data_IF_745934924886
#
_entry.id   IF_745934924886
#
_cell.length_a   1.000
_cell.length_b   1.000
_cell.length_c   1.000
_cell.angle_alpha   90.00
_cell.angle_beta   90.00
_cell.angle_gamma   90.00
#
_symmetry.space_group_name_H-M   'P 1'
#
loop_
_entity.id
_entity.type
_entity.pdbx_description
1 polymer ?
#
# COMPACT_ATOMS: atom_id res chain seq x y z
N UNK A 1 -3.20 -27.30 -2.83
CA UNK A 1 -2.13 -26.14 -3.37
C UNK A 1 -1.79 -26.47 -4.92
N UNK A 2 -1.80 -25.32 -5.60
CA UNK A 2 -1.28 -25.13 -6.97
C UNK A 2 0.52 -25.62 -6.63
N UNK A 3 1.03 -26.66 -7.78
CA UNK A 3 2.61 -26.77 -7.43
C UNK A 3 3.51 -25.48 -8.17
N UNK A 4 4.88 -25.72 -8.79
CA UNK A 4 5.48 -24.76 -8.84
C UNK A 4 5.15 -24.62 -10.31
N UNK A 5 4.77 -25.80 -11.65
CA UNK A 5 4.84 -25.74 -12.65
C UNK A 5 3.29 -25.29 -13.09
N UNK A 6 1.97 -25.39 -11.90
CA UNK A 6 0.97 -24.63 -11.98
C UNK A 6 1.48 -23.06 -12.27
N UNK A 7 2.35 -22.71 -11.07
CA UNK A 7 2.53 -20.72 -11.00
C UNK A 7 3.34 -20.32 -12.18
N UNK A 8 3.92 -21.49 -12.67
CA UNK A 8 4.96 -21.23 -13.84
C UNK A 8 4.09 -21.14 -15.35
N UNK A 9 3.12 -21.56 -15.63
CA UNK A 9 2.35 -22.05 -16.38
C UNK A 9 1.23 -20.99 -15.98
N UNK A 10 0.83 -20.14 -14.93
CA UNK A 10 -0.11 -18.87 -14.84
C UNK A 10 0.57 -18.10 -14.94
N UNK A 11 1.68 -17.67 -14.68
CA UNK A 11 2.49 -16.37 -14.92
C UNK A 11 2.88 -16.27 -16.59
N UNK A 12 3.46 -17.82 -17.04
CA UNK A 12 3.49 -17.35 -18.67
C UNK A 12 1.98 -17.11 -19.05
N UNK A 13 0.66 -16.88 -18.81
CA UNK A 13 0.00 -16.42 -19.13
C UNK A 13 -0.53 -15.02 -18.92
N UNK A 14 0.01 -14.52 -17.97
CA UNK A 14 -0.31 -13.00 -17.72
C UNK A 14 -0.04 -12.44 -18.96
N UNK A 15 -0.54 -11.13 -19.01
CA UNK A 15 -0.39 -9.86 -19.23
C UNK A 15 -0.35 -8.69 -19.17
N UNK A 16 0.99 -8.11 -19.09
CA UNK A 16 0.88 -6.74 -18.03
C UNK A 16 1.28 -5.60 -19.38
N UNK A 17 0.35 -4.35 -18.55
CA UNK A 17 -0.30 -3.47 -18.97
C UNK A 17 0.32 -2.07 -17.93
N UNK A 18 1.75 -1.42 -18.33
CA UNK A 18 2.32 -0.63 -17.62
C UNK A 18 1.48 1.18 -17.45
N UNK A 19 0.77 0.88 -18.34
CA UNK A 19 0.67 2.13 -18.27
C UNK A 19 -0.41 2.42 -17.22
N UNK A 20 0.07 4.54 -16.85
CA UNK A 20 -0.73 4.56 -15.60
C UNK A 20 -2.48 4.55 -16.03
N UNK A 21 -3.14 4.38 -14.81
CA UNK A 21 -4.28 5.11 -14.82
C UNK A 21 -4.97 5.95 -14.11
N UNK A 22 -5.57 6.86 -15.36
CA UNK A 22 -6.34 8.39 -14.77
C UNK A 22 -7.43 8.61 -15.16
N UNK A 23 -8.27 9.00 -14.60
CA UNK A 23 -9.88 9.22 -14.82
C UNK A 23 -10.40 8.13 -15.37
N UNK A 24 -10.12 6.55 -14.79
CA UNK A 24 -10.50 5.35 -15.20
C UNK A 24 -9.96 4.97 -16.66
N UNK A 25 -9.03 5.90 -17.37
CA UNK A 25 -8.67 5.32 -18.61
C UNK A 25 -7.11 5.12 -18.42
N UNK A 26 -6.65 3.92 -19.51
CA UNK A 26 -4.84 3.68 -19.54
C UNK A 26 -4.12 4.91 -20.07
N UNK A 27 -3.56 5.41 -19.51
CA UNK A 27 -2.83 6.72 -20.05
C UNK A 27 -1.56 6.75 -20.47
N UNK A 28 -0.85 6.39 -21.69
CA UNK A 28 0.09 6.33 -22.30
C UNK A 28 1.10 7.69 -21.94
N UNK A 29 2.17 7.58 -21.75
CA UNK A 29 3.11 8.88 -21.56
C UNK A 29 4.49 8.94 -22.55
N UNK A 30 5.06 9.81 -23.09
CA UNK A 30 6.18 10.19 -24.06
C UNK A 30 7.41 9.14 -23.50
N UNK A 31 7.69 9.07 -22.47
CA UNK A 31 8.83 7.74 -22.16
C UNK A 31 8.51 7.31 -20.73
N UNK A 32 9.37 5.72 -21.51
CA UNK A 32 8.66 4.55 -20.38
C UNK A 32 10.00 4.07 -19.52
N UNK A 33 9.89 3.38 -18.20
CA UNK A 33 11.01 2.68 -17.76
C UNK A 33 10.72 1.43 -18.02
N UNK A 34 11.58 0.14 -17.98
CA UNK A 34 11.33 -1.56 -18.22
C UNK A 34 11.09 -1.62 -16.82
N UNK A 35 10.11 -2.42 -16.73
CA UNK A 35 9.69 -3.27 -15.34
C UNK A 35 10.68 -4.55 -15.27
N UNK A 36 11.32 -4.68 -14.71
CA UNK A 36 12.25 -5.97 -14.11
C UNK A 36 12.06 -6.94 -13.40
N UNK A 37 11.38 -8.20 -13.72
CA UNK A 37 11.21 -9.12 -12.81
C UNK A 37 12.92 -9.19 -11.86
N UNK A 38 12.34 -9.25 -10.46
CA UNK A 38 14.08 -9.99 -10.14
C UNK A 38 13.60 -11.59 -9.72
N UNK A 39 12.36 -12.06 -10.22
CA UNK A 39 12.15 -13.65 -10.62
C UNK A 39 13.22 -14.49 -11.60
N UNK A 40 12.76 -13.37 -12.48
CA UNK A 40 13.50 -13.72 -14.39
C UNK A 40 14.40 -13.11 -14.61
N UNK A 41 14.65 -12.17 -13.96
CA UNK A 41 15.78 -10.92 -14.70
C UNK A 41 15.31 -10.59 -16.29
N UNK A 42 13.51 -11.06 -16.64
CA UNK A 42 13.50 -10.75 -18.06
C UNK A 42 12.42 -9.42 -17.73
N UNK A 43 12.28 -8.35 -18.48
CA UNK A 43 11.06 -7.61 -19.09
C UNK A 43 9.97 -8.09 -18.51
N UNK A 44 8.99 -6.89 -17.44
CA UNK A 44 7.62 -7.31 -17.85
C UNK A 44 6.94 -6.42 -18.63
N UNK A 45 6.84 -5.10 -18.69
CA UNK A 45 5.87 -4.01 -19.39
C UNK A 45 6.91 -2.94 -19.17
N UNK A 46 6.96 -2.41 -20.15
CA UNK A 46 7.00 -0.92 -20.58
C UNK A 46 5.95 -0.35 -19.34
N UNK A 47 6.86 0.10 -18.39
CA UNK A 47 5.55 1.18 -17.67
C UNK A 47 5.85 3.04 -17.79
N UNK A 48 4.58 3.38 -17.63
CA UNK A 48 4.45 4.94 -18.25
C UNK A 48 5.54 5.61 -17.07
N UNK A 49 6.38 6.67 -17.65
CA UNK A 49 6.80 7.62 -16.53
C UNK A 49 6.09 9.16 -16.27
N UNK A 50 5.01 9.00 -15.54
CA UNK A 50 4.58 10.33 -15.34
C UNK A 50 5.21 11.24 -14.62
N UNK A 51 4.45 12.57 -15.22
CA UNK A 51 5.48 13.71 -14.87
C UNK A 51 4.56 14.75 -14.33
N UNK A 52 4.96 15.69 -14.03
CA UNK A 52 3.97 17.01 -13.45
C UNK A 52 2.02 16.78 -14.10
N UNK A 53 2.52 16.76 -15.71
CA UNK A 53 0.98 17.12 -16.40
C UNK A 53 0.02 15.82 -16.03
N UNK A 54 0.76 14.81 -15.48
CA UNK A 54 -0.12 13.86 -15.29
C UNK A 54 -0.19 13.87 -14.08
N UNK A 55 -0.05 14.19 -13.48
CA UNK A 55 0.14 14.39 -12.20
C UNK A 55 -1.15 15.53 -11.51
N UNK A 56 -1.18 16.47 -12.56
CA UNK A 56 -1.77 17.78 -12.72
C UNK A 56 -3.46 16.85 -12.93
N UNK A 57 -3.36 15.80 -14.23
CA UNK A 57 -4.47 15.40 -15.01
C UNK A 57 -5.05 14.27 -13.23
N UNK A 58 -4.36 13.60 -13.20
CA UNK A 58 -4.80 12.89 -11.77
C UNK A 58 -5.45 12.85 -10.81
N UNK A 59 -5.12 14.83 -10.28
CA UNK A 59 -5.46 15.46 -9.29
C UNK A 59 -6.58 16.36 -9.40
N UNK A 60 -6.60 16.83 -10.64
CA UNK A 60 -7.93 17.32 -10.86
C UNK A 60 -9.04 16.34 -11.21
N UNK A 61 -8.79 15.33 -11.62
CA UNK A 61 -9.85 14.09 -12.17
C UNK A 61 -10.29 13.61 -10.73
N UNK A 62 -9.18 13.48 -9.59
CA UNK A 62 -9.49 13.54 -7.57
C UNK A 62 -10.08 14.43 -7.68
N UNK A 63 -10.52 15.44 -7.73
CA UNK A 63 -10.89 16.55 -7.29
C UNK A 63 -12.48 17.21 -7.66
N UNK A 64 -12.61 16.33 -8.76
CA UNK A 64 -14.22 16.37 -9.61
C UNK A 64 -14.99 15.18 -9.18
N UNK A 65 -14.29 13.80 -9.16
CA UNK A 65 -14.68 13.02 -8.25
C UNK A 65 -15.12 13.32 -7.06
N UNK A 66 -14.54 13.60 -6.22
CA UNK A 66 -14.51 14.30 -4.37
C UNK A 66 -15.84 15.64 -5.16
N UNK A 67 -15.92 16.07 -5.68
CA UNK A 67 -17.00 17.34 -5.52
C UNK A 67 -18.10 17.18 -5.99
N UNK A 68 -18.07 15.87 -7.03
CA UNK A 68 -19.84 15.69 -7.61
C UNK A 68 -19.68 14.05 -7.50
N UNK A 69 -18.89 13.19 -6.94
CA UNK A 69 -19.50 11.90 -6.91
C UNK A 69 -19.39 11.47 -5.51
N UNK A 70 -17.90 10.99 -5.78
CA UNK A 70 -17.82 9.79 -4.44
C UNK A 70 -17.77 10.41 -2.93
N UNK A 71 -17.61 11.62 -2.72
CA UNK A 71 -18.04 12.09 -1.29
C UNK A 71 -19.36 12.60 -0.90
N UNK A 72 -20.33 12.66 -1.91
CA UNK A 72 -21.45 13.02 -1.92
C UNK A 72 -22.30 11.47 -1.61
N UNK A 73 -21.46 9.98 -1.95
CA UNK A 73 -22.04 8.73 -2.25
C UNK A 73 -22.52 8.49 -0.46
N UNK A 74 -23.41 7.66 -0.80
CA UNK A 74 -24.47 7.68 1.01
C UNK A 74 -23.11 6.67 1.62
N UNK A 75 -22.84 6.58 2.66
CA UNK A 75 -21.89 5.54 3.63
C UNK A 75 -22.45 4.49 3.22
N UNK A 76 -23.68 3.79 3.43
CA UNK A 76 -23.84 2.86 2.64
C UNK A 76 -23.84 2.34 1.45
N UNK A 77 -24.01 3.27 0.36
CA UNK A 77 -23.18 2.78 -0.78
C UNK A 77 -21.72 2.91 -1.01
N UNK A 78 -20.69 4.16 -0.36
CA UNK A 78 -19.70 3.66 -0.23
C UNK A 78 -19.03 2.54 0.57
N UNK A 79 -20.09 1.70 1.39
CA UNK A 79 -19.32 0.34 2.30
C UNK A 79 -19.80 -0.81 1.12
N UNK A 80 -20.95 -0.77 0.36
CA UNK A 80 -20.86 -1.62 -0.55
C UNK A 80 -20.18 -1.71 -1.99
N UNK A 81 -19.98 -0.38 -2.46
CA UNK A 81 -18.41 -0.57 -3.60
C UNK A 81 -16.93 -1.02 -2.60
N UNK A 82 -16.76 -0.37 -1.51
CA UNK A 82 -15.59 -1.54 -0.63
C UNK A 82 -15.49 -3.13 -0.14
N UNK A 83 -16.63 -3.27 -0.46
CA UNK A 83 -16.94 -4.44 0.14
C UNK A 83 -16.59 -5.50 -1.55
N UNK A 84 -17.48 -5.02 -2.43
CA UNK A 84 -17.48 -5.40 -3.69
C UNK A 84 -16.01 -5.31 -4.12
N UNK A 85 -15.39 -4.20 -3.82
CA UNK A 85 -14.03 -4.62 -4.66
C UNK A 85 -12.94 -5.48 -3.61
N UNK A 86 -13.49 -5.79 -2.20
CA UNK A 86 -12.38 -6.41 -1.94
C UNK A 86 -12.97 -8.20 -1.94
N UNK A 87 -14.42 -8.20 -2.80
CA UNK A 87 -14.69 -9.47 -3.05
C UNK A 87 -14.27 -9.80 -4.54
N UNK A 88 -13.61 -8.51 -5.55
CA UNK A 88 -13.05 -8.33 -6.12
C UNK A 88 -11.53 -8.99 -6.12
N UNK A 89 -10.78 -8.20 -5.26
CA UNK A 89 -9.31 -9.11 -5.02
C UNK A 89 -9.22 -10.21 -4.37
N UNK A 90 -10.15 -10.93 -3.94
CA UNK A 90 -10.25 -12.32 -3.46
C UNK A 90 -10.52 -13.11 -4.68
N UNK A 91 -11.45 -12.86 -5.71
CA UNK A 91 -11.72 -12.90 -6.85
C UNK A 91 -10.44 -13.59 -7.87
N UNK A 92 -9.93 -12.31 -7.76
CA UNK A 92 -8.47 -12.46 -8.13
C UNK A 92 -7.02 -12.36 -8.09
N UNK A 93 -7.42 -13.31 -6.99
CA UNK A 93 -6.48 -13.27 -5.72
C UNK A 93 -5.10 -13.99 -6.70
N UNK A 94 -4.76 -15.14 -7.46
CA UNK A 94 -3.56 -15.76 -8.05
C UNK A 94 -3.01 -15.15 -8.86
N UNK A 95 -3.85 -14.16 -10.03
CA UNK A 95 -3.59 -12.89 -10.65
C UNK A 95 -2.96 -12.06 -9.71
N UNK A 96 -3.44 -11.42 -9.13
CA UNK A 96 -2.73 -10.21 -8.07
C UNK A 96 -1.40 -10.84 -7.19
N UNK A 97 -1.35 -11.69 -6.73
CA UNK A 97 -0.45 -12.69 -6.33
C UNK A 97 0.76 -13.21 -6.93
N UNK A 98 0.86 -13.47 -8.50
CA UNK A 98 1.93 -13.16 -9.45
C UNK A 98 2.06 -11.87 -9.60
N UNK A 99 1.11 -10.93 -9.82
CA UNK A 99 2.20 -9.67 -9.82
C UNK A 99 3.26 -9.19 -8.64
N UNK A 100 2.68 -9.71 -7.59
CA UNK A 100 3.44 -8.79 -6.50
C UNK A 100 4.87 -9.92 -6.93
N UNK A 101 4.76 -11.17 -7.19
CA UNK A 101 5.52 -12.45 -6.73
C UNK A 101 6.65 -11.68 -8.12
N UNK A 102 6.24 -11.83 -9.22
CA UNK A 102 6.74 -11.07 -10.41
C UNK A 102 7.32 -9.61 -10.29
N UNK A 103 6.64 -8.67 -9.77
CA UNK A 103 7.40 -7.66 -9.46
C UNK A 103 8.11 -7.06 -8.69
N UNK A 104 8.25 -8.01 -7.28
CA UNK A 104 9.35 -7.71 -6.18
C UNK A 104 9.58 -9.16 -5.80
N UNK A 105 9.65 -10.14 -6.19
CA UNK A 105 10.67 -11.56 -5.83
C UNK A 105 10.30 -12.38 -4.87
N UNK A 106 8.74 -11.99 -3.58
CA UNK A 106 8.13 -12.68 -2.59
C UNK A 106 7.86 -13.89 -3.25
N UNK A 107 7.87 -14.84 -1.82
CA UNK A 107 7.63 -16.07 -1.91
C UNK A 107 6.29 -15.81 -2.47
N UNK A 108 5.54 -17.31 -3.06
CA UNK A 108 3.98 -17.28 -3.56
C UNK A 108 3.71 -17.45 -2.56
N UNK A 109 3.80 -18.41 -1.36
CA UNK A 109 3.25 -18.43 -0.55
C UNK A 109 2.84 -17.34 0.08
N UNK A 110 3.44 -16.46 0.63
CA UNK A 110 3.51 -15.35 1.23
C UNK A 110 2.20 -14.61 0.96
N UNK A 111 2.19 -14.45 -0.70
CA UNK A 111 1.50 -13.84 -1.25
C UNK A 111 -0.23 -13.86 -1.35
N UNK A 112 0.15 -15.35 -1.43
CA UNK A 112 -1.49 -16.03 -1.78
C UNK A 112 -2.08 -16.36 -0.50
N UNK A 113 -1.16 -16.50 0.81
CA UNK A 113 -2.24 -16.75 2.31
C UNK A 113 -2.11 -15.63 3.33
N UNK A 114 -1.08 -14.69 2.78
CA UNK A 114 -0.71 -13.22 3.79
C UNK A 114 -1.86 -12.26 3.26
N UNK A 115 -0.32 -11.52 2.04
CA UNK A 115 -0.42 -10.27 1.33
C UNK A 115 -2.14 -9.86 0.72
N UNK A 116 -2.55 -11.21 0.10
CA UNK A 116 -3.60 -10.50 -0.96
C UNK A 116 -5.31 -10.93 0.14
N UNK A 117 -5.46 -12.14 1.16
CA UNK A 117 -6.22 -12.00 2.00
C UNK A 117 -6.24 -10.73 3.05
N UNK A 118 -5.40 -10.24 3.78
CA UNK A 118 -4.74 -9.35 4.46
C UNK A 118 -5.31 -8.17 3.68
N UNK A 119 -5.18 -7.69 2.61
CA UNK A 119 -5.85 -6.67 1.86
C UNK A 119 -7.02 -6.55 1.67
N UNK A 120 -7.69 -7.23 1.68
CA UNK A 120 -9.14 -7.60 1.21
C UNK A 120 -9.65 -7.62 2.91
N UNK A 121 -8.92 -8.00 3.67
CA UNK A 121 -9.52 -7.99 4.81
C UNK A 121 -9.49 -6.81 5.49
N UNK A 122 -8.67 -5.90 5.51
CA UNK A 122 -8.13 -4.68 5.97
C UNK A 122 -9.45 -3.63 5.09
N UNK A 123 -9.53 -3.86 3.64
CA UNK A 123 -10.52 -2.98 3.23
C UNK A 123 -11.37 -3.32 3.89
N UNK A 124 -11.93 -4.52 4.03
CA UNK A 124 -13.46 -5.12 4.10
C UNK A 124 -13.86 -4.31 6.16
N UNK A 125 -12.58 -3.99 6.80
CA UNK A 125 -12.49 -3.72 8.21
C UNK A 125 -12.70 -2.09 7.79
N UNK A 126 -12.04 -1.12 6.97
CA UNK A 126 -12.51 0.12 6.46
C UNK A 126 -14.54 -0.03 6.09
N UNK A 127 -14.28 -0.76 5.41
CA UNK A 127 -15.93 -0.60 4.87
C UNK A 127 -16.69 -0.25 6.15
N UNK A 128 -16.77 -1.67 7.04
CA UNK A 128 -17.39 -1.64 7.96
C UNK A 128 -17.37 -0.28 9.21
N UNK A 129 -15.92 0.05 9.03
CA UNK A 129 -15.92 1.14 9.93
C UNK A 129 -16.93 2.22 9.31
N UNK A 130 -17.47 2.56 8.31
CA UNK A 130 -17.99 3.83 7.73
C UNK A 130 -19.08 4.37 8.59
N UNK A 131 -19.81 3.68 9.21
CA UNK A 131 -21.16 3.78 9.94
C UNK A 131 -20.58 3.81 11.43
N UNK A 132 -19.91 3.89 11.62
CA UNK A 132 -19.23 3.49 13.25
C UNK A 132 -18.37 4.85 13.54
N UNK A 133 -17.92 6.11 12.43
CA UNK A 133 -17.54 6.92 13.12
C UNK A 133 -18.48 8.25 13.17
N UNK A 134 -18.83 8.29 14.57
CA UNK A 134 -19.64 9.35 14.91
C UNK A 134 -18.80 11.04 14.96
N UNK A 135 -20.14 11.98 14.97
CA UNK A 135 -20.25 12.89 15.15
C UNK A 135 -20.20 12.98 17.11
N UNK A 136 -19.94 14.08 17.46
CA UNK A 136 -19.97 14.78 18.68
C UNK A 136 -21.40 15.55 18.80
N UNK A 137 -21.82 15.82 20.12
CA UNK A 137 -22.89 17.24 20.56
C UNK A 137 -21.80 17.19 21.83
N UNK A 138 -21.03 18.42 22.03
CA UNK A 138 -20.90 18.84 23.16
C UNK A 138 -21.54 19.48 24.01
N UNK A 139 -21.23 19.39 25.53
CA UNK A 139 -21.94 20.77 26.37
C UNK A 139 -21.36 21.86 26.07
N UNK A 140 -22.72 22.85 26.13
CA UNK A 140 -22.75 24.32 25.84
C UNK A 140 -23.73 24.89 26.71
N UNK A 141 -23.42 25.79 26.74
CA UNK A 141 -24.53 27.18 27.62
C UNK A 141 -26.00 27.04 27.15
N UNK A 142 -27.00 26.85 28.23
CA UNK A 142 -28.31 27.01 28.12
C UNK A 142 -28.58 28.20 26.47
N UNK A 143 -29.37 27.12 25.82
CA UNK A 143 -29.60 27.97 24.21
C UNK A 143 -29.08 28.00 23.34
N UNK A 144 -27.90 27.40 23.50
CA UNK A 144 -26.93 26.76 22.19
C UNK A 144 -26.50 25.76 22.02
N UNK A 145 -26.38 25.14 21.08
CA UNK A 145 -26.13 23.72 20.01
C UNK A 145 -25.00 23.59 19.95
N UNK A 146 -23.59 22.89 19.86
CA UNK A 146 -22.85 22.78 19.28
C UNK A 146 -22.54 21.09 18.31
N UNK A 147 -22.67 21.10 17.45
CA UNK A 147 -22.51 20.06 16.48
C UNK A 147 -21.23 19.65 15.98
N UNK A 148 -20.48 18.71 16.41
CA UNK A 148 -19.07 18.60 15.71
C UNK A 148 -19.15 17.05 14.62
N UNK A 149 -18.60 17.79 13.02
CA UNK A 149 -18.97 16.85 12.20
C UNK A 149 -17.89 16.20 11.82
N UNK A 150 -17.48 15.29 11.35
CA UNK A 150 -16.46 14.33 10.61
C UNK A 150 -16.70 14.60 9.39
N UNK A 151 -15.64 15.09 8.35
CA UNK A 151 -15.81 15.72 6.98
C UNK A 151 -14.44 14.75 6.36
N UNK A 152 -14.88 14.28 4.79
CA UNK A 152 -13.45 14.05 3.97
C UNK A 152 -12.24 15.65 3.80
N UNK A 153 -11.69 14.83 3.81
CA UNK A 153 -10.08 15.89 3.94
C UNK A 153 -10.60 16.50 2.48
N UNK A 154 -10.52 15.83 1.44
CA UNK A 154 -10.40 15.88 -0.10
C UNK A 154 -9.42 14.74 -0.99
N UNK A 155 -8.62 15.59 -1.14
CA UNK A 155 -7.39 14.60 -2.36
C UNK A 155 -6.46 14.26 -1.78
N UNK A 156 -6.53 12.85 -1.81
CA UNK A 156 -5.30 11.97 -1.01
C UNK A 156 -4.26 11.80 -2.07
N UNK A 157 -2.96 12.44 -2.04
CA UNK A 157 -1.90 11.82 -2.46
C UNK A 157 -1.07 10.65 -1.68
N UNK A 158 -1.36 9.29 -1.81
CA UNK A 158 -0.59 8.22 -1.60
C UNK A 158 0.55 7.44 -2.11
N UNK A 159 1.89 7.61 -1.15
CA UNK A 159 3.18 7.14 -2.49
C UNK A 159 3.42 5.79 -1.55
N UNK A 160 3.68 4.66 -2.10
CA UNK A 160 3.73 3.18 -1.07
C UNK A 160 5.08 2.70 -1.79
N UNK A 161 5.88 1.78 -1.08
CA UNK A 161 6.92 0.96 -1.09
C UNK A 161 6.86 -0.29 -2.26
N UNK A 162 7.79 -1.06 -2.46
CA UNK A 162 7.80 -1.91 -3.29
C UNK A 162 7.60 -3.27 -2.76
N UNK A 163 8.20 -3.47 -1.19
CA UNK A 163 8.25 -4.35 -0.24
C UNK A 163 6.39 -5.59 0.59
N UNK A 164 5.46 -4.52 -0.35
CA UNK A 164 3.87 -4.95 0.08
C UNK A 164 2.83 -4.30 -1.15
N UNK A 165 3.11 -4.65 -2.57
CA UNK A 165 2.84 -3.64 -3.89
C UNK A 165 1.21 -3.20 -3.12
N UNK A 166 0.67 -4.39 -3.22
CA UNK A 166 -0.99 -4.10 -3.11
C UNK A 166 -1.26 -4.10 -1.80
N UNK A 167 -0.81 -4.41 -0.80
CA UNK A 167 -1.26 -4.40 0.70
C UNK A 167 -0.89 -3.02 1.29
N UNK A 168 0.21 -2.76 1.22
CA UNK A 168 0.72 -1.18 0.99
C UNK A 168 -0.14 0.11 0.78
N UNK A 169 -0.48 -0.11 -1.17
CA UNK A 169 -1.88 0.48 -1.37
C UNK A 169 -3.08 0.51 -0.80
N UNK A 170 -3.53 -0.85 -0.13
CA UNK A 170 -4.97 -1.28 0.14
C UNK A 170 -4.71 -0.59 1.86
N UNK A 171 -3.64 -0.32 2.16
CA UNK A 171 -3.37 0.39 3.59
C UNK A 171 -3.74 1.58 3.96
N UNK A 172 -3.29 2.71 2.56
CA UNK A 172 -3.72 3.75 2.70
C UNK A 172 -5.22 4.12 1.77
N UNK A 173 -5.50 2.91 1.07
CA UNK A 173 -6.76 3.74 0.26
C UNK A 173 -8.21 3.07 0.81
N UNK A 174 -7.81 2.27 1.63
CA UNK A 174 -8.84 1.80 2.43
C UNK A 174 -9.62 2.75 3.62
N UNK A 175 -8.54 3.41 4.24
CA UNK A 175 -9.63 5.03 5.41
C UNK A 175 -9.78 5.92 4.73
N UNK A 176 -8.49 6.03 3.67
CA UNK A 176 -9.26 6.91 2.75
C UNK A 176 -10.20 7.37 2.03
N UNK A 177 -10.71 6.12 1.30
CA UNK A 177 -11.71 5.46 0.59
C UNK A 177 -13.21 5.63 1.58
N UNK A 178 -12.63 4.97 2.35
CA UNK A 178 -13.88 4.79 3.58
C UNK A 178 -14.51 6.26 4.12
N UNK A 179 -13.33 6.84 4.18
CA UNK A 179 -14.03 8.45 4.79
C UNK A 179 -14.66 9.50 3.92
N UNK A 180 -14.37 9.09 2.35
CA UNK A 180 -14.92 9.90 1.54
C UNK A 180 -14.23 10.76 0.87
N UNK A 181 -12.57 10.52 0.65
CA UNK A 181 -11.52 11.07 0.11
C UNK A 181 -11.38 10.14 -1.32
N UNK A 182 -11.03 11.00 -1.85
CA UNK A 182 -10.51 10.34 -3.61
C UNK A 182 -8.66 10.66 -3.29
N UNK A 183 -8.06 9.16 -3.99
CA UNK A 183 -6.72 9.31 -3.99
C UNK A 183 -6.26 9.47 -5.58
N UNK A 184 -5.01 10.11 -5.46
CA UNK A 184 -3.77 9.50 -6.30
C UNK A 184 -2.53 8.95 -5.36
N UNK A 185 -2.54 7.74 -6.10
CA UNK A 185 -1.46 6.53 -5.62
C UNK A 185 -0.45 6.52 -6.52
N UNK A 186 0.88 6.51 -5.99
CA UNK A 186 1.66 6.16 -6.75
C UNK A 186 2.45 5.15 -5.92
N UNK A 187 2.46 3.94 -7.05
CA UNK A 187 3.20 2.63 -5.93
C UNK A 187 4.79 2.91 -6.64
N UNK A 188 5.44 2.35 -5.95
CA UNK A 188 6.53 2.10 -6.28
C UNK A 188 7.12 1.46 -7.80
N UNK A 189 8.28 2.30 -8.50
CA UNK A 189 8.65 2.42 -9.75
C UNK A 189 9.08 0.32 -9.74
N UNK A 190 9.82 -0.28 -9.06
CA UNK A 190 9.48 -1.44 -8.83
C UNK A 190 8.68 -2.38 -8.79
N UNK A 191 7.20 -2.38 -8.38
CA UNK A 191 6.15 -2.92 -8.26
C UNK A 191 5.36 -2.30 -8.09
N UNK A 192 4.74 -1.78 -9.64
CA UNK A 192 3.56 -0.87 -10.09
C UNK A 192 2.24 -2.13 -9.83
N UNK A 193 2.49 -2.82 -10.60
CA UNK A 193 1.58 -3.77 -11.27
C UNK A 193 0.21 -4.19 -10.59
N UNK A 194 0.50 -4.83 -9.58
CA UNK A 194 -1.05 -4.98 -8.64
C UNK A 194 -1.33 -3.95 -8.60
N UNK A 195 -1.48 -2.55 -8.42
CA UNK A 195 -1.53 -1.27 -8.27
C UNK A 195 -2.54 -0.65 -9.45
N UNK A 196 -1.78 -0.84 -10.29
CA UNK A 196 -2.39 -0.79 -11.41
C UNK A 196 -3.79 -1.45 -12.31
N UNK A 197 -4.09 -2.47 -11.80
CA UNK A 197 -4.79 -3.59 -11.78
C UNK A 197 -5.78 -3.69 -10.56
N UNK A 198 -5.53 -3.18 -9.27
CA UNK A 198 -6.29 -2.44 -8.41
C UNK A 198 -7.29 -1.47 -8.72
N UNK A 199 -6.76 -0.50 -10.25
CA UNK A 199 -7.12 0.49 -10.49
C UNK A 199 -8.57 0.12 -11.05
N UNK A 200 -8.25 -0.58 -11.75
CA UNK A 200 -9.53 -1.50 -12.90
C UNK A 200 -10.31 -2.41 -11.69
N UNK A 201 -10.00 -3.01 -11.19
CA UNK A 201 -10.79 -3.65 -10.00
C UNK A 201 -11.91 -2.91 -9.12
N UNK A 202 -11.09 -1.19 -8.86
CA UNK A 202 -12.04 -0.42 -8.46
C UNK A 202 -13.34 0.11 -9.40
N UNK A 203 -13.04 0.12 -10.37
CA UNK A 203 -14.04 0.31 -11.60
C UNK A 203 -15.16 -0.55 -11.58
N UNK A 204 -14.52 -1.61 -11.65
CA UNK A 204 -15.57 -3.05 -11.82
C UNK A 204 -16.44 -2.91 -10.79
N UNK A 205 -15.76 -2.75 -9.16
CA UNK A 205 -16.57 -2.44 -7.94
C UNK A 205 -17.84 -1.83 -7.97
N UNK A 206 -17.34 -0.21 -9.17
CA UNK A 206 -18.16 0.72 -9.07
C UNK A 206 -17.95 1.98 -8.26
N UNK A 207 -16.49 1.84 -7.87
CA UNK A 207 -16.17 3.19 -7.45
C UNK A 207 -16.40 4.24 -9.20
N UNK A 208 -16.48 5.60 -8.50
CA UNK A 208 -16.45 6.37 -9.79
C UNK A 208 -15.22 6.87 -10.22
N UNK A 209 -14.95 7.25 -11.50
CA UNK A 209 -13.77 7.68 -12.59
C UNK A 209 -13.19 8.59 -11.61
N UNK A 210 -12.22 8.91 -11.58
CA UNK A 210 -10.98 9.34 -10.83
C UNK A 210 -11.49 9.33 -8.87
N UNK A 211 -12.18 8.40 -8.83
CA UNK A 211 -11.81 7.95 -6.87
C UNK A 211 -10.95 8.07 -7.13
N UNK A 212 -10.10 6.51 -7.68
CA UNK A 212 -8.86 6.12 -7.50
C UNK A 212 -7.74 6.53 -8.81
N UNK A 213 -7.07 7.28 -9.04
CA UNK A 213 -5.96 7.58 -9.84
C UNK A 213 -4.46 6.71 -9.30
N UNK A 214 -4.34 6.02 -10.27
CA UNK A 214 -3.03 5.37 -10.35
C UNK A 214 -1.62 5.88 -11.14
N UNK A 215 -0.33 6.96 -10.53
CA UNK A 215 -0.03 7.27 -11.14
C UNK A 215 1.90 6.60 -11.09
N UNK A 216 2.13 5.93 -12.57
CA UNK A 216 3.42 5.27 -12.19
C UNK A 216 4.75 6.71 -12.66
N UNK A 217 6.00 6.02 -12.04
CA UNK A 217 6.96 7.03 -11.98
C UNK A 217 8.35 6.88 -11.16
N UNK A 218 8.71 7.47 -11.37
CA UNK A 218 10.23 8.03 -10.17
C UNK A 218 9.47 8.80 -9.47
N UNK A 219 10.04 8.23 -7.92
CA UNK A 219 10.33 9.70 -6.47
C UNK A 219 10.54 10.71 -6.71
N UNK A 220 11.98 11.06 -7.72
CA UNK A 220 12.24 12.78 -7.99
C UNK A 220 11.46 13.48 -9.01
N UNK A 221 10.51 12.93 -9.46
CA UNK A 221 9.44 13.23 -10.55
C UNK A 221 8.17 13.24 -10.22
N UNK A 222 7.36 12.24 -10.16
CA UNK A 222 5.94 11.98 -10.26
C UNK A 222 5.82 12.16 -8.64
N UNK A 223 6.63 11.53 -7.32
CA UNK A 223 6.95 11.57 -6.05
C UNK A 223 6.73 13.37 -6.05
N UNK A 224 7.81 13.47 -6.39
CA UNK A 224 7.60 15.25 -6.19
C UNK A 224 6.46 16.18 -6.27
N UNK A 225 6.08 15.51 -7.51
CA UNK A 225 5.06 16.61 -8.44
C UNK A 225 3.95 16.40 -7.02
N UNK A 226 3.44 14.94 -6.81
CA UNK A 226 2.28 14.80 -5.87
C UNK A 226 2.78 15.48 -4.32
N UNK A 227 3.60 15.18 -3.77
CA UNK A 227 4.55 16.25 -2.56
C UNK A 227 4.15 17.74 -2.87
N UNK A 228 4.72 18.41 -3.90
CA UNK A 228 4.31 19.65 -3.92
C UNK A 228 3.02 20.37 -4.54
N UNK A 229 2.18 19.41 -5.02
CA UNK A 229 0.75 19.97 -5.75
C UNK A 229 0.06 20.03 -4.37
N UNK A 230 -0.40 21.90 -4.73
CA UNK A 230 -1.12 22.63 -4.19
C UNK A 230 -3.00 22.25 -3.86
N UNK A 231 -3.20 21.55 -5.08
CA UNK A 231 -4.66 20.79 -4.54
C UNK A 231 -4.70 19.45 -3.99
N UNK A 232 -3.39 18.83 -3.81
CA UNK A 232 -3.66 17.64 -2.83
C UNK A 232 -3.73 17.79 -1.26
N UNK A 233 -4.62 17.57 -0.64
CA UNK A 233 -5.11 18.18 0.81
C UNK A 233 -4.17 17.59 2.30
N UNK A 234 -4.03 15.73 1.79
CA UNK A 234 -3.15 15.30 2.46
C UNK A 234 -2.31 14.26 1.50
N UNK A 235 -1.40 13.99 2.57
CA UNK A 235 0.59 13.23 2.31
C UNK A 235 0.09 12.13 2.68
N UNK A 236 -0.18 10.93 2.32
CA UNK A 236 0.17 9.59 3.11
C UNK A 236 1.53 8.79 2.17
N UNK A 237 2.43 8.18 3.18
CA UNK A 237 3.49 8.09 3.01
C UNK A 237 4.12 6.86 3.21
N UNK A 238 4.91 5.69 2.93
CA UNK A 238 5.30 4.47 3.12
C UNK A 238 6.68 4.10 2.45
N UNK A 239 7.53 3.96 3.63
CA UNK A 239 9.07 3.63 2.67
C UNK A 239 10.35 4.17 3.93
N UNK A 240 11.38 4.66 2.44
CA UNK A 240 12.45 5.13 3.54
C UNK A 240 12.20 6.98 4.19
N UNK A 241 13.01 6.67 5.55
CA UNK A 241 12.75 8.00 6.56
C UNK A 241 13.65 9.32 5.64
N UNK A 242 14.82 9.05 4.26
CA UNK A 242 15.05 10.27 3.94
C UNK A 242 13.90 10.59 2.98
N UNK A 243 13.18 9.60 2.33
CA UNK A 243 11.93 10.32 1.04
C UNK A 243 10.84 10.93 2.13
N UNK A 244 10.65 10.30 3.10
CA UNK A 244 9.40 10.86 4.56
C UNK A 244 10.25 12.52 4.64
N UNK A 245 11.32 12.71 4.80
CA UNK A 245 11.89 13.97 5.28
C UNK A 245 11.59 14.76 3.95
N UNK A 246 12.23 14.54 2.55
CA UNK A 246 11.49 15.29 1.56
C UNK A 246 9.91 15.76 1.32
N UNK A 247 9.17 14.45 1.65
CA UNK A 247 7.79 14.93 1.98
C UNK A 247 6.99 15.68 2.96
N UNK A 248 7.95 16.24 3.84
CA UNK A 248 7.87 17.11 4.85
C UNK A 248 8.29 17.94 4.81
N UNK A 249 9.40 18.21 3.23
CA UNK A 249 9.82 19.74 3.03
C UNK A 249 8.76 20.20 1.99
N UNK A 250 8.26 19.01 1.10
CA UNK A 250 7.21 19.67 0.17
C UNK A 250 6.39 19.95 0.41
N UNK A 251 5.60 19.60 1.73
CA UNK A 251 4.91 19.91 2.48
C UNK A 251 4.88 21.45 2.74
N UNK A 252 6.18 21.68 3.39
CA UNK A 252 6.37 23.58 3.62
C UNK A 252 6.60 23.92 2.73
N UNK A 253 7.07 23.85 1.40
CA UNK A 253 7.23 24.77 0.04
C UNK A 253 5.81 24.53 -0.60
N UNK A 254 5.27 24.45 -0.14
CA UNK A 254 3.34 24.10 -0.98
C UNK A 254 2.82 24.53 -0.03
N UNK A 255 1.41 23.96 0.09
CA UNK A 255 -0.29 24.44 0.87
C UNK A 255 0.53 23.86 2.01
N UNK A 256 1.11 23.41 2.93
CA UNK A 256 1.25 23.26 4.63
C UNK A 256 -0.06 21.81 4.73
N UNK A 257 0.12 21.22 3.44
CA UNK A 257 -0.77 19.57 3.91
C UNK A 257 -0.36 18.46 4.65
N UNK A 258 -0.98 17.95 5.62
CA UNK A 258 -0.52 17.14 6.35
C UNK A 258 -0.09 15.85 5.86
N UNK A 259 1.12 15.48 6.52
CA UNK A 259 1.75 14.39 5.81
C UNK A 259 2.27 13.46 7.01
N UNK A 260 1.38 12.10 6.53
CA UNK A 260 1.45 10.92 7.48
C UNK A 260 2.47 10.10 7.01
N UNK A 261 3.67 9.61 7.72
CA UNK A 261 4.90 8.58 7.44
C UNK A 261 4.80 7.18 8.02
N UNK A 262 5.00 6.41 7.40
CA UNK A 262 5.06 4.71 7.77
C UNK A 262 6.51 4.53 7.18
N UNK A 263 7.89 4.76 8.27
CA UNK A 263 9.32 4.40 7.15
C UNK A 263 9.76 3.11 8.32
N UNK A 264 10.70 3.03 7.60
CA UNK A 264 12.07 1.84 8.30
C UNK A 264 12.13 2.12 9.64
N UNK A 265 12.92 0.94 9.95
CA UNK A 265 13.64 1.03 11.13
C UNK A 265 14.60 -0.10 11.44
N UNK A 266 14.77 -0.21 12.76
CA UNK A 266 15.98 -1.49 13.37
C UNK A 266 15.64 -1.57 14.08
N UNK A 267 14.63 -2.47 14.48
CA UNK A 267 13.60 -3.23 15.71
C UNK A 267 14.95 -4.09 16.65
N UNK A 268 14.97 -3.98 18.14
CA UNK A 268 15.56 -5.21 18.37
C UNK A 268 14.95 -6.38 19.43
N UNK A 269 15.74 -7.43 18.99
CA UNK A 269 14.80 -8.69 19.04
C UNK A 269 15.66 -8.82 20.75
N UNK A 270 15.28 -8.87 21.88
CA UNK A 270 15.94 -9.28 23.24
C UNK A 270 15.64 -10.30 24.08
N UNK A 271 16.90 -11.18 24.19
CA UNK A 271 16.98 -12.65 24.28
C UNK A 271 17.41 -12.50 25.99
N UNK A 272 17.01 -12.93 26.89
CA UNK A 272 17.50 -13.10 27.85
C UNK A 272 18.14 -14.78 28.43
N UNK A 273 18.73 -14.81 29.34
CA UNK A 273 19.29 -16.32 29.70
C UNK A 273 18.13 -16.81 30.68
N UNK A 274 16.75 -16.49 31.08
CA UNK A 274 15.82 -17.07 31.65
C UNK A 274 14.88 -16.87 31.13
N UNK A 275 14.79 -16.97 29.37
CA UNK A 275 14.26 -17.11 28.67
C UNK A 275 13.74 -18.75 28.65
N UNK A 276 12.05 -18.80 28.77
CA UNK A 276 11.94 -20.03 29.12
C UNK A 276 11.57 -21.29 27.94
N UNK A 277 11.79 -21.01 26.32
CA UNK A 277 11.97 -22.14 25.43
C UNK A 277 12.70 -21.03 24.80
N UNK A 278 14.12 -21.17 24.53
CA UNK A 278 15.12 -20.69 23.45
C UNK A 278 15.10 -21.72 22.31
N UNK A 279 14.53 -22.79 21.72
CA UNK A 279 14.10 -23.18 20.61
C UNK A 279 12.91 -22.61 20.00
N UNK A 280 11.79 -22.06 20.44
CA UNK A 280 11.09 -21.82 20.42
C UNK A 280 10.95 -19.81 20.15
N UNK A 281 12.05 -18.96 21.11
CA UNK A 281 12.47 -17.66 20.98
C UNK A 281 13.78 -18.01 19.63
N UNK A 282 13.97 -18.97 19.04
CA UNK A 282 15.04 -18.72 18.35
C UNK A 282 14.26 -18.91 16.64
N UNK A 283 13.14 -20.05 16.91
CA UNK A 283 12.52 -19.77 15.53
C UNK A 283 11.50 -18.86 15.37
N UNK A 284 11.02 -18.35 16.47
CA UNK A 284 10.63 -16.63 15.93
C UNK A 284 11.68 -15.27 15.26
N UNK A 285 12.77 -15.76 16.04
CA UNK A 285 14.40 -14.47 15.71
C UNK A 285 14.30 -14.97 14.38
N UNK A 286 14.29 -16.11 13.65
CA UNK A 286 14.58 -16.24 12.70
C UNK A 286 13.86 -16.18 11.50
N UNK A 287 12.10 -16.63 11.75
CA UNK A 287 11.17 -15.98 10.99
C UNK A 287 10.82 -13.95 11.23
N UNK A 288 11.22 -13.45 12.33
CA UNK A 288 11.17 -12.12 12.50
C UNK A 288 12.00 -11.56 11.24
N UNK A 289 13.24 -12.07 11.05
CA UNK A 289 14.26 -11.41 10.48
C UNK A 289 13.61 -12.09 8.84
N UNK A 290 13.57 -13.31 8.65
CA UNK A 290 13.47 -13.76 7.20
C UNK A 290 12.20 -14.05 7.01
N UNK A 291 11.26 -13.61 6.89
CA UNK A 291 10.30 -13.48 6.73
C UNK A 291 9.95 -12.29 5.33
N UNK A 292 9.09 -12.69 4.70
CA UNK A 292 9.40 -11.73 2.77
C UNK A 292 10.70 -11.65 2.52
N UNK A 293 11.62 -12.46 2.63
CA UNK A 293 13.13 -12.22 2.42
C UNK A 293 13.77 -11.17 3.08
N UNK A 294 13.31 -10.75 4.31
CA UNK A 294 13.71 -9.64 5.30
C UNK A 294 13.27 -8.53 4.91
N UNK A 295 12.52 -8.53 3.83
CA UNK A 295 11.92 -6.99 3.53
C UNK A 295 11.00 -6.90 3.88
N UNK A 296 10.83 -6.18 5.45
CA UNK A 296 9.60 -5.86 6.39
C UNK A 296 10.39 -4.11 7.24
N UNK A 297 10.09 -3.59 7.13
CA UNK A 297 10.02 -2.38 8.18
C UNK A 297 10.38 -2.47 9.26
N UNK A 298 9.39 -3.62 9.88
CA UNK A 298 9.25 -4.00 11.34
C UNK A 298 10.25 -4.81 11.51
N UNK A 299 11.02 -5.17 10.37
CA UNK A 299 12.06 -6.75 11.00
C UNK A 299 12.41 -6.05 12.14
N UNK A 300 12.89 -7.44 13.03
CA UNK A 300 13.53 -7.51 14.21
C UNK A 300 15.11 -7.70 13.84
N UNK A 301 15.84 -7.14 13.48
CA UNK A 301 16.84 -6.95 12.59
C UNK A 301 18.44 -6.73 13.34
N UNK A 302 17.98 -6.41 14.87
CA UNK A 302 19.00 -6.16 15.25
C UNK A 302 18.59 -7.60 16.75
N UNK A 303 19.26 -8.75 16.91
CA UNK A 303 19.54 -9.94 17.76
C UNK A 303 20.21 -8.82 18.86
N UNK A 304 20.03 -9.53 20.25
CA UNK A 304 20.44 -8.81 21.22
C UNK A 304 20.51 -9.60 22.35
N UNK A 305 21.45 -10.75 22.65
CA UNK A 305 21.48 -11.84 23.53
C UNK A 305 22.06 -12.14 24.28
N UNK A 306 21.74 -12.34 25.90
CA UNK A 306 22.54 -12.07 27.10
C UNK A 306 23.67 -12.81 26.53
N UNK A 307 24.89 -12.53 27.11
CA UNK A 307 26.32 -13.38 26.70
C UNK A 307 26.28 -14.74 27.07
N UNK A 308 25.90 -15.02 28.00
CA UNK A 308 25.77 -16.57 28.70
C UNK A 308 24.95 -17.19 28.08
N UNK A 309 24.01 -16.81 27.17
CA UNK A 309 23.63 -17.97 26.16
C UNK A 309 23.89 -17.50 24.51
N UNK A 310 24.64 -16.84 24.27
CA UNK A 310 24.48 -16.28 22.86
C UNK A 310 25.24 -17.58 21.77
N UNK A 311 26.11 -18.13 21.86
CA UNK A 311 26.27 -18.94 21.28
C UNK A 311 25.52 -19.88 21.35
N UNK A 312 24.96 -20.68 21.80
CA UNK A 312 23.81 -21.52 21.79
C UNK A 312 22.44 -21.13 21.48
N UNK A 313 22.22 -19.89 21.63
CA UNK A 313 21.10 -19.14 20.87
C UNK A 313 21.61 -18.69 19.47
N UNK A 314 22.85 -18.80 19.01
CA UNK A 314 23.52 -17.92 17.46
C UNK A 314 23.15 -19.66 17.06
N UNK A 315 23.54 -20.83 17.66
CA UNK A 315 23.52 -22.07 16.57
C UNK A 315 21.57 -22.36 16.35
N UNK A 316 20.88 -21.79 17.53
CA UNK A 316 19.56 -22.43 17.39
C UNK A 316 18.69 -21.33 15.84
N UNK A 317 18.93 -20.24 15.99
CA UNK A 317 18.73 -18.84 15.34
C UNK A 317 19.38 -19.90 13.98
N UNK A 318 20.43 -20.21 13.75
CA UNK A 318 21.17 -20.53 11.96
C UNK A 318 20.40 -21.95 11.79
N UNK A 319 19.73 -23.14 12.82
CA UNK A 319 19.48 -24.47 12.71
C UNK A 319 17.80 -24.02 12.20
N UNK A 320 17.37 -22.90 12.91
CA UNK A 320 16.00 -22.61 12.52
C UNK A 320 15.73 -21.79 10.73
N UNK A 321 16.94 -20.88 10.67
CA UNK A 321 17.00 -20.19 9.48
C UNK A 321 17.04 -21.03 7.93
N UNK A 322 18.10 -22.48 8.07
CA UNK A 322 17.86 -23.39 7.17
C UNK A 322 16.62 -24.20 7.02
N UNK A 323 16.00 -24.10 7.65
CA UNK A 323 14.08 -24.35 7.32
C UNK A 323 13.45 -23.50 7.12
N UNK A 324 13.42 -22.77 6.42
CA UNK A 324 13.04 -21.31 5.83
C UNK A 324 13.22 -21.09 4.79
#
# INVERSE_FOLDING_TARGET
MKTREDWEKAASSLSFDGRAVIDGARISTETTSENISPVTAKSLADVSECGQREVDQAVASSRAAFDNSWSRMSPGSRKASLHKLSDLILANADELALLDVLDMGKPISDATTIDIPGSAAILNFYAEAIDKVSGEIPVTDPGNVALVRRVPLGVVGAVVPWNYPLEMAIWKLGPALAAGNTVVLKPAEQSPLSSLRLAELALEAGLPEGTLNVVTGQGETTGAAIGLHNDIDVLTFTGSTQVGKYFMKYSGDSNMKQVWLECGGKSPNLVFADTANLEEAAEFAARAIFFNQGEVCSANSRLLVEKSISEEFTELVINQAKKI
#
